data_IF_890980519276
#
_entry.id   IF_890980519276
#
_cell.length_a   1.000
_cell.length_b   1.000
_cell.length_c   1.000
_cell.angle_alpha   90.00
_cell.angle_beta   90.00
_cell.angle_gamma   90.00
#
_symmetry.space_group_name_H-M   'P 1'
#
loop_
_entity.id
_entity.type
_entity.pdbx_description
1 polymer ?
#
# COMPACT_ATOMS: atom_id res chain seq x y z
N UNK A 1 7.06 -31.46 -4.57
CA UNK A 1 6.49 -31.55 -3.76
C UNK A 1 4.89 -32.49 -3.74
N UNK A 2 4.80 -32.70 -5.48
CA UNK A 2 3.94 -33.46 -6.04
C UNK A 2 4.61 -34.75 -6.18
N UNK A 3 5.54 -35.48 -6.23
CA UNK A 3 5.91 -36.29 -6.40
C UNK A 3 6.89 -37.47 -4.78
N UNK A 4 6.38 -36.19 -4.03
CA UNK A 4 7.06 -37.04 -2.23
C UNK A 4 5.26 -36.72 -1.74
N UNK A 5 4.14 -36.75 -2.40
CA UNK A 5 2.93 -36.49 -1.30
C UNK A 5 2.92 -35.50 -0.39
N UNK A 6 3.84 -34.47 -0.46
CA UNK A 6 3.52 -33.26 0.28
C UNK A 6 2.82 -32.48 0.44
N UNK A 7 1.77 -31.86 0.97
CA UNK A 7 0.63 -31.03 1.02
C UNK A 7 1.13 -29.80 1.92
N UNK A 8 1.17 -28.67 1.24
CA UNK A 8 0.85 -27.72 1.59
C UNK A 8 -0.23 -27.33 2.79
N UNK A 9 0.23 -27.18 3.99
CA UNK A 9 -0.14 -26.42 5.22
C UNK A 9 -0.83 -24.88 5.15
N UNK A 10 0.09 -24.55 4.35
CA UNK A 10 -0.24 -22.77 4.27
C UNK A 10 -1.75 -22.46 4.27
N UNK A 11 -1.88 -21.36 4.93
CA UNK A 11 -3.40 -21.30 5.29
C UNK A 11 -3.50 -19.93 3.64
N UNK A 12 -4.56 -20.41 2.70
CA UNK A 12 -4.72 -19.59 1.71
C UNK A 12 -4.80 -18.19 2.05
N UNK A 13 -3.67 -17.90 1.59
CA UNK A 13 -3.84 -15.93 1.17
C UNK A 13 -5.32 -15.11 1.52
N UNK A 14 -5.45 -14.36 2.04
CA UNK A 14 -6.39 -13.18 2.44
C UNK A 14 -7.18 -13.09 0.89
N UNK A 15 -8.41 -13.60 0.03
CA UNK A 15 -8.40 -12.62 -0.81
C UNK A 15 -9.39 -11.61 -0.80
N UNK A 16 -8.71 -10.36 -1.14
CA UNK A 16 -9.37 -9.09 -0.80
C UNK A 16 -10.43 -9.15 -2.08
N UNK A 17 -11.70 -8.88 -1.64
CA UNK A 17 -12.54 -8.23 -2.84
C UNK A 17 -11.80 -6.90 -3.26
N UNK A 18 -11.83 -7.72 -5.08
CA UNK A 18 -11.72 -6.40 -6.02
C UNK A 18 -12.41 -5.20 -5.88
N UNK A 19 -12.62 -3.80 -5.70
CA UNK A 19 -13.11 -2.81 -6.19
C UNK A 19 -13.55 -2.72 -7.41
N UNK A 20 -14.28 -3.01 -8.28
CA UNK A 20 -13.79 -2.53 -9.56
C UNK A 20 -15.25 -1.86 -10.54
N UNK A 21 -15.70 -1.17 -9.47
CA UNK A 21 -16.54 -0.20 -9.83
C UNK A 21 -16.23 0.98 -9.00
N UNK A 22 -15.55 1.76 -10.60
CA UNK A 22 -15.33 3.32 -9.53
C UNK A 22 -16.58 4.27 -9.22
N UNK A 23 -16.28 5.45 -8.67
CA UNK A 23 -17.82 6.11 -8.18
C UNK A 23 -17.53 7.13 -9.75
N UNK A 24 -18.69 7.48 -10.14
CA UNK A 24 -19.15 7.67 -11.31
C UNK A 24 -19.08 9.82 -10.83
N UNK A 25 -18.82 9.85 -10.19
CA UNK A 25 -18.88 11.58 -9.18
C UNK A 25 -17.42 11.89 -8.97
N UNK A 26 -16.66 10.82 -8.15
CA UNK A 26 -15.36 11.05 -7.62
C UNK A 26 -13.94 10.47 -8.71
N UNK A 27 -13.51 11.00 -9.65
CA UNK A 27 -12.47 10.27 -10.52
C UNK A 27 -11.60 10.22 -9.68
N UNK A 28 -10.73 9.29 -10.03
CA UNK A 28 -9.78 8.43 -9.24
C UNK A 28 -8.17 9.15 -10.68
N UNK A 29 -8.31 10.63 -9.61
CA UNK A 29 -6.99 11.23 -10.40
C UNK A 29 -5.29 10.23 -10.91
N UNK A 30 -5.48 9.94 -9.76
CA UNK A 30 -4.19 9.29 -9.51
C UNK A 30 -4.03 8.10 -10.33
N UNK A 31 -5.03 7.22 -10.40
CA UNK A 31 -5.03 5.81 -10.80
C UNK A 31 -3.93 4.81 -10.90
N UNK A 32 -3.29 4.74 -9.30
CA UNK A 32 -1.85 4.42 -9.30
C UNK A 32 -0.69 4.42 -10.12
N UNK A 33 -0.70 5.77 -10.63
CA UNK A 33 0.33 6.46 -11.79
C UNK A 33 1.43 7.08 -10.85
N UNK A 34 2.17 6.35 -10.45
CA UNK A 34 3.31 7.22 -8.64
C UNK A 34 4.74 7.31 -9.37
N UNK A 35 4.59 7.44 -11.66
CA UNK A 35 5.72 8.31 -12.21
C UNK A 35 5.04 8.98 -12.12
N UNK A 36 5.33 10.44 -11.34
CA UNK A 36 5.03 11.89 -11.44
C UNK A 36 6.21 12.60 -12.06
N UNK A 37 5.97 13.23 -13.35
CA UNK A 37 7.12 13.76 -13.89
C UNK A 37 7.34 15.18 -13.13
N UNK A 38 6.58 15.90 -11.92
CA UNK A 38 7.02 17.51 -11.62
C UNK A 38 6.59 16.80 -9.97
N UNK A 39 7.30 18.10 -9.59
CA UNK A 39 6.92 18.40 -8.01
C UNK A 39 5.36 18.95 -7.43
N UNK A 40 5.46 18.69 -6.46
CA UNK A 40 3.79 18.93 -5.80
C UNK A 40 2.89 18.49 -7.01
N UNK A 41 2.56 17.18 -7.39
CA UNK A 41 1.45 17.03 -7.79
C UNK A 41 1.08 15.55 -7.29
N UNK A 42 1.19 14.88 -6.74
CA UNK A 42 0.45 13.66 -5.65
C UNK A 42 1.54 13.50 -4.88
N UNK A 43 1.09 13.63 -3.68
CA UNK A 43 2.21 13.49 -2.33
C UNK A 43 1.21 12.15 -1.91
N UNK A 44 2.22 11.31 -0.90
CA UNK A 44 2.35 9.81 -0.41
C UNK A 44 1.97 10.15 1.15
N UNK A 45 0.88 9.73 1.96
CA UNK A 45 1.08 9.70 3.65
C UNK A 45 1.18 8.39 3.79
N UNK A 46 1.72 7.85 4.34
CA UNK A 46 2.05 6.56 5.86
C UNK A 46 1.63 6.94 7.58
N UNK A 47 1.12 6.42 8.24
CA UNK A 47 1.31 6.36 9.33
C UNK A 47 1.85 4.91 9.93
N UNK A 48 2.90 5.07 10.62
CA UNK A 48 3.62 3.99 11.15
C UNK A 48 3.94 4.17 12.78
N UNK A 49 4.60 2.98 13.16
CA UNK A 49 4.77 3.27 14.73
C UNK A 49 6.60 2.82 15.44
N UNK A 50 6.89 3.51 15.63
CA UNK A 50 8.30 3.71 15.75
C UNK A 50 8.73 3.14 17.16
N UNK A 51 9.58 2.56 17.74
CA UNK A 51 10.26 2.09 19.21
C UNK A 51 11.22 3.63 19.37
N UNK A 52 10.65 3.72 20.36
CA UNK A 52 11.56 5.12 20.82
C UNK A 52 12.56 4.87 22.00
N UNK A 53 12.99 3.55 22.62
CA UNK A 53 13.36 3.26 23.21
C UNK A 53 12.83 3.03 24.48
N UNK A 54 11.48 3.97 25.00
CA UNK A 54 10.82 4.17 26.54
C UNK A 54 9.72 3.54 25.77
N UNK A 55 8.94 4.20 24.71
CA UNK A 55 7.60 3.58 24.45
C UNK A 55 7.58 3.84 22.62
N UNK A 56 6.24 3.04 21.85
CA UNK A 56 5.89 3.26 20.93
C UNK A 56 5.37 4.52 20.27
N UNK A 57 5.89 5.18 19.34
CA UNK A 57 5.00 6.74 19.08
C UNK A 57 4.59 6.46 17.77
N UNK A 58 3.84 7.05 17.39
CA UNK A 58 3.12 6.88 16.03
C UNK A 58 3.73 8.28 15.40
N UNK A 59 4.51 7.74 13.67
CA UNK A 59 5.11 8.48 12.85
C UNK A 59 3.98 9.20 11.50
N UNK A 60 3.30 9.75 11.36
CA UNK A 60 2.91 10.54 10.04
C UNK A 60 3.66 10.89 9.37
N UNK A 61 4.02 10.69 8.15
CA UNK A 61 4.82 11.05 6.73
C UNK A 61 4.42 11.45 5.93
N UNK A 62 4.58 12.29 5.51
CA UNK A 62 3.44 13.16 4.28
C UNK A 62 5.32 12.91 3.29
N UNK A 63 5.32 12.59 2.18
CA UNK A 63 5.87 12.62 1.06
C UNK A 63 5.70 12.76 -0.78
N UNK A 64 6.47 13.83 -0.79
CA UNK A 64 6.52 13.80 -2.87
C UNK A 64 6.74 12.74 -3.95
N UNK A 65 5.61 12.02 -4.37
CA UNK A 65 6.13 11.44 -5.15
C UNK A 65 6.94 11.05 -6.21
N UNK A 66 6.97 12.37 -6.53
CA UNK A 66 7.59 13.38 -7.49
C UNK A 66 9.51 13.08 -7.03
N UNK A 67 9.64 13.09 -5.91
CA UNK A 67 11.11 13.65 -4.82
C UNK A 67 11.28 11.81 -4.45
N UNK A 68 10.56 10.82 -4.67
CA UNK A 68 11.16 9.20 -4.29
C UNK A 68 12.08 8.54 -4.86
#
# INVERSE_FOLDING_TARGET
>A
MKALNIISCQQPGHRYKKASKEHIEIPNYLDRQFAVTEPNQAWCGDVTYIWTGKRWAYLAVVLDLFSR
#
